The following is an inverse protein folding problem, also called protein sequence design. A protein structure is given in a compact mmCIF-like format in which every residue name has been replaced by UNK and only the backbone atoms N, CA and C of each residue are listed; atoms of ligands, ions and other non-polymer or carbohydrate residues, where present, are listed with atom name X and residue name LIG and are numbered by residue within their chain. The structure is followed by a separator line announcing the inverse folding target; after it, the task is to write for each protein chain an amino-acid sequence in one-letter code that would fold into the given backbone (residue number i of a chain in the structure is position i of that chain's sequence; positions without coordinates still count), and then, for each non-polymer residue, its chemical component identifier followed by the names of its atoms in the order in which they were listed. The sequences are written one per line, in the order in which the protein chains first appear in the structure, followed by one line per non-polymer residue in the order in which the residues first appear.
data_IF_416614460092
#
_entry.id   IF_416614460092
#
_cell.length_a   1.000
_cell.length_b   1.000
_cell.length_c   1.000
_cell.angle_alpha   90.00
_cell.angle_beta   90.00
_cell.angle_gamma   90.00
#
_symmetry.space_group_name_H-M   'P 1'
#
loop_
_entity.id
_entity.type
_entity.pdbx_description
1 polymer ?
#
# COMPACT_ATOMS: atom_id res chain seq x y z
N UNK A 1 -10.62 -47.95 45.89
CA UNK A 1 -11.49 -46.97 45.70
C UNK A 1 -11.03 -45.94 45.17
N UNK A 2 -10.04 -45.44 45.98
CA UNK A 2 -9.22 -43.79 45.92
C UNK A 2 -8.60 -43.53 44.75
N UNK A 3 -8.44 -44.74 44.04
CA UNK A 3 -7.54 -44.22 43.00
C UNK A 3 -8.19 -44.02 41.62
N UNK A 4 -9.42 -44.25 41.67
CA UNK A 4 -10.45 -44.11 40.15
C UNK A 4 -11.06 -42.34 40.50
N UNK A 5 -10.98 -42.21 41.19
CA UNK A 5 -11.19 -40.40 41.19
C UNK A 5 -9.72 -39.59 41.66
N UNK A 6 -8.76 -40.03 42.07
CA UNK A 6 -7.87 -39.24 41.72
C UNK A 6 -7.33 -39.23 40.32
N UNK A 7 -7.58 -40.79 39.70
CA UNK A 7 -7.31 -40.31 38.07
C UNK A 7 -8.03 -39.80 37.31
N UNK A 8 -9.48 -39.56 37.83
CA UNK A 8 -10.66 -39.19 37.06
C UNK A 8 -10.83 -37.00 37.34
N UNK A 9 -9.83 -36.66 38.28
CA UNK A 9 -9.94 -35.44 38.61
C UNK A 9 -8.21 -34.87 37.86
N UNK A 10 -7.51 -35.49 37.53
CA UNK A 10 -5.98 -35.64 37.15
C UNK A 10 -6.61 -35.26 35.65
N UNK A 11 -7.63 -36.43 35.07
CA UNK A 11 -8.06 -36.07 33.82
C UNK A 11 -8.47 -34.88 33.38
N UNK A 12 -10.07 -34.66 34.48
CA UNK A 12 -10.89 -33.41 34.18
C UNK A 12 -9.88 -32.31 34.18
N UNK A 13 -8.78 -32.27 35.37
CA UNK A 13 -7.52 -30.97 34.65
C UNK A 13 -6.69 -30.69 34.08
N UNK A 14 -6.46 -32.06 33.10
CA UNK A 14 -5.74 -31.58 32.16
C UNK A 14 -6.37 -31.58 30.63
N UNK A 15 -7.71 -31.77 30.49
CA UNK A 15 -8.79 -31.47 29.99
C UNK A 15 -9.20 -30.04 29.69
N UNK A 16 -9.09 -29.61 30.87
CA UNK A 16 -9.61 -28.22 31.43
C UNK A 16 -8.54 -27.43 30.69
N UNK A 17 -7.33 -27.39 30.96
CA UNK A 17 -5.88 -26.39 30.85
C UNK A 17 -5.44 -26.73 29.41
N UNK A 18 -6.02 -28.19 28.57
CA UNK A 18 -5.72 -27.97 27.48
C UNK A 18 -6.53 -27.50 26.44
N UNK A 19 -8.15 -27.68 27.14
CA UNK A 19 -8.81 -26.42 26.15
C UNK A 19 -8.44 -25.08 26.16
N UNK A 20 -8.17 -24.87 27.36
CA UNK A 20 -8.03 -23.49 27.45
C UNK A 20 -6.72 -22.74 26.39
N UNK A 21 -5.85 -23.76 26.66
CA UNK A 21 -4.40 -23.41 25.71
C UNK A 21 -4.52 -23.60 23.89
N UNK A 22 -5.42 -24.34 23.92
CA UNK A 22 -6.04 -24.46 22.61
C UNK A 22 -6.85 -23.09 21.49
N UNK A 23 -7.71 -22.89 23.07
CA UNK A 23 -8.72 -21.61 22.36
C UNK A 23 -7.67 -20.45 22.81
N UNK A 24 -6.97 -20.24 23.31
CA UNK A 24 -6.04 -19.18 23.32
C UNK A 24 -5.09 -19.08 22.32
N UNK A 25 -4.64 -20.81 21.70
CA UNK A 25 -3.85 -20.63 20.74
C UNK A 25 -4.50 -19.95 19.15
N UNK A 26 -5.45 -20.62 19.25
CA UNK A 26 -6.76 -20.34 18.28
C UNK A 26 -6.61 -18.91 17.96
N UNK A 27 -7.64 -18.24 19.08
CA UNK A 27 -7.34 -16.71 19.40
C UNK A 27 -6.38 -15.89 18.68
N UNK A 28 -5.24 -16.32 19.66
CA UNK A 28 -4.06 -15.56 18.99
C UNK A 28 -3.76 -15.94 17.62
N UNK A 29 -3.06 -17.30 16.81
CA UNK A 29 -3.75 -17.30 15.88
C UNK A 29 -4.78 -16.27 14.93
N UNK A 30 -5.81 -16.41 15.09
CA UNK A 30 -6.50 -15.05 14.37
C UNK A 30 -6.21 -13.76 14.82
N UNK A 31 -6.35 -13.44 15.76
CA UNK A 31 -5.49 -11.60 15.76
C UNK A 31 -4.52 -11.55 15.44
N UNK A 32 -3.52 -12.33 15.27
CA UNK A 32 -2.32 -11.75 14.47
C UNK A 32 -2.57 -12.06 13.04
N UNK A 33 -3.47 -12.94 12.59
CA UNK A 33 -3.78 -13.45 11.20
C UNK A 33 -4.75 -11.56 10.98
N UNK A 34 -5.39 -11.16 11.74
CA UNK A 34 -6.42 -10.00 11.36
C UNK A 34 -5.58 -8.90 11.62
N UNK A 35 -4.35 -8.47 12.44
CA UNK A 35 -3.18 -7.30 12.53
C UNK A 35 -2.38 -7.12 11.34
N UNK A 36 -2.10 -8.79 10.78
CA UNK A 36 -1.31 -9.11 9.31
C UNK A 36 -1.98 -8.20 8.05
N UNK A 37 -3.53 -8.58 8.27
CA UNK A 37 -4.12 -8.07 7.01
C UNK A 37 -4.50 -7.10 7.31
N UNK A 38 -4.97 -5.82 8.32
CA UNK A 38 -5.24 -4.59 8.65
C UNK A 38 -3.92 -4.23 7.95
N UNK A 39 -2.55 -4.64 8.68
CA UNK A 39 -1.38 -3.70 8.50
C UNK A 39 -1.11 -3.78 6.81
N UNK A 40 -1.46 -4.86 6.55
CA UNK A 40 -0.95 -5.27 4.76
C UNK A 40 -2.15 -3.80 3.86
N UNK A 41 -3.53 -3.87 4.35
CA UNK A 41 -4.10 -2.98 4.01
C UNK A 41 -3.42 -1.56 4.13
N UNK A 42 -3.38 -1.27 5.03
CA UNK A 42 -2.89 -0.01 5.58
C UNK A 42 -1.74 0.71 5.01
N UNK A 43 -0.08 -0.34 4.52
CA UNK A 43 0.40 0.03 3.80
C UNK A 43 -0.18 0.51 2.40
N UNK A 44 -1.26 -0.52 1.88
CA UNK A 44 -1.62 -0.04 0.09
C UNK A 44 -2.41 0.89 0.42
N UNK A 45 -3.41 1.32 1.22
CA UNK A 45 -3.97 2.21 1.30
C UNK A 45 -2.72 3.47 1.10
N UNK A 46 -2.11 3.53 1.71
CA UNK A 46 -0.70 4.31 2.11
C UNK A 46 -0.54 5.15 1.13
N UNK A 47 0.79 3.75 0.36
CA UNK A 47 1.23 3.94 -0.90
C UNK A 47 0.26 4.49 -1.92
N UNK A 48 -1.09 4.29 -2.01
CA UNK A 48 -1.85 4.93 -3.46
C UNK A 48 -2.40 6.34 -3.13
N UNK A 49 -2.64 6.44 -1.93
CA UNK A 49 -2.83 7.47 -1.32
C UNK A 49 -1.97 8.50 -1.76
N UNK A 50 -0.61 8.06 -1.29
CA UNK A 50 0.88 9.23 -1.71
C UNK A 50 1.00 9.45 -3.02
N UNK A 51 0.80 8.23 -3.66
CA UNK A 51 0.95 8.74 -5.19
C UNK A 51 -0.39 9.31 -5.74
N UNK A 52 -1.46 9.29 -5.16
CA UNK A 52 -2.78 10.16 -5.41
C UNK A 52 -2.12 12.12 -5.34
N UNK A 53 -1.67 11.97 -4.11
CA UNK A 53 -1.42 13.58 -3.20
C UNK A 53 -0.29 14.04 -4.19
N UNK A 54 0.63 13.25 -4.89
CA UNK A 54 1.67 13.32 -5.52
C UNK A 54 1.46 14.20 -6.75
N UNK A 55 0.41 13.15 -7.65
CA UNK A 55 -0.48 13.94 -8.54
C UNK A 55 -0.79 15.20 -9.05
N UNK A 56 -1.69 15.41 -7.90
CA UNK A 56 -2.62 16.50 -7.19
C UNK A 56 -1.82 17.39 -7.09
N UNK A 57 -0.68 17.46 -6.09
CA UNK A 57 -0.11 18.51 -6.09
C UNK A 57 0.66 19.43 -7.13
N UNK A 58 1.54 17.97 -7.97
CA UNK A 58 1.82 18.53 -9.37
C UNK A 58 1.00 19.20 -10.22
N UNK A 59 -0.26 18.77 -9.90
CA UNK A 59 -1.18 19.53 -11.20
C UNK A 59 -1.51 20.94 -10.59
N UNK A 60 -1.58 21.29 -9.37
CA UNK A 60 -2.08 22.45 -8.56
C UNK A 60 -0.58 23.21 -9.44
N UNK A 61 0.29 22.82 -8.96
CA UNK A 61 1.72 23.86 -9.57
C UNK A 61 1.78 23.80 -11.11
N UNK A 62 1.14 22.95 -11.93
CA UNK A 62 1.34 23.02 -13.16
C UNK A 62 0.06 23.82 -13.73
N UNK A 63 -0.86 24.55 -12.60
CA UNK A 63 -1.52 25.38 -13.14
C UNK A 63 -1.73 26.93 -13.03
N UNK A 64 -0.93 26.89 -11.89
CA UNK A 64 -0.10 28.18 -11.50
C UNK A 64 0.36 28.65 -13.03
N UNK A 65 0.03 30.05 -12.74
CA UNK A 65 0.54 30.98 -13.42
C UNK A 65 2.17 31.44 -12.81
N UNK A 66 3.55 30.96 -14.10
CA UNK A 66 4.99 30.81 -13.52
C UNK A 66 5.35 31.64 -14.72
N UNK A 67 5.79 32.72 -14.50
CA UNK A 67 6.68 33.84 -15.34
C UNK A 67 8.07 33.04 -16.31
N UNK A 68 8.62 32.42 -15.20
CA UNK A 68 9.85 31.43 -15.51
C UNK A 68 9.84 30.18 -15.88
N UNK A 69 10.07 29.17 -16.58
CA UNK A 69 9.80 27.60 -16.44
C UNK A 69 10.86 26.93 -15.86
N UNK A 70 12.03 27.68 -14.97
CA UNK A 70 12.85 26.94 -14.57
C UNK A 70 12.12 26.78 -13.15
N UNK A 71 12.10 27.92 -12.80
CA UNK A 71 11.06 27.86 -11.45
C UNK A 71 9.70 27.05 -11.35
N UNK A 72 9.32 27.37 -12.07
CA UNK A 72 7.72 26.03 -12.93
C UNK A 72 8.17 24.79 -12.97
N UNK A 73 9.55 24.37 -13.40
CA UNK A 73 9.55 22.69 -13.18
C UNK A 73 10.09 22.29 -11.97
N UNK A 74 10.97 23.46 -10.94
CA UNK A 74 11.33 22.97 -9.38
C UNK A 74 10.33 23.17 -8.73
N UNK A 75 9.53 23.79 -8.70
CA UNK A 75 8.29 23.69 -7.89
C UNK A 75 7.29 22.00 -8.28
N UNK A 76 7.06 21.90 -9.47
CA UNK A 76 6.79 20.50 -10.01
C UNK A 76 7.51 19.56 -9.47
N UNK A 77 9.00 19.58 -9.66
CA UNK A 77 9.90 18.69 -8.49
C UNK A 77 9.82 18.69 -6.89
N UNK A 78 9.88 19.56 -6.35
CA UNK A 78 9.37 19.83 -5.28
C UNK A 78 8.03 19.34 -4.83
N UNK A 79 6.67 19.72 -5.27
CA UNK A 79 6.00 18.77 -5.15
C UNK A 79 5.42 17.55 -4.67
N UNK A 80 6.30 17.19 -5.90
CA UNK A 80 6.55 15.48 -5.96
C UNK A 80 7.31 14.94 -4.61
N UNK A 81 8.26 15.71 -4.70
CA UNK A 81 9.13 15.09 -3.68
C UNK A 81 8.47 15.46 -2.09
N UNK A 82 7.32 16.60 -1.94
CA UNK A 82 7.20 16.64 -0.67
C UNK A 82 5.66 16.35 -0.76
N UNK A 83 5.55 15.31 -1.30
CA UNK A 83 4.19 14.03 -1.59
C UNK A 83 4.46 13.16 -0.36
N UNK A 84 5.43 12.56 -0.07
CA UNK A 84 5.56 11.53 0.88
C UNK A 84 5.53 10.34 -0.21
N UNK A 85 5.64 10.36 -1.64
CA UNK A 85 5.32 8.98 -2.24
C UNK A 85 6.64 8.06 -2.29
N UNK A 86 7.80 8.58 -2.53
CA UNK A 86 9.10 7.88 -2.50
C UNK A 86 9.19 7.09 -1.06
N UNK A 87 8.90 7.69 0.08
CA UNK A 87 8.91 6.94 1.18
C UNK A 87 7.80 6.64 1.74
N UNK A 88 6.43 6.35 1.35
CA UNK A 88 5.28 5.52 1.00
C UNK A 88 5.64 4.09 -0.08
N UNK A 89 6.70 4.61 -0.81
CA UNK A 89 6.48 3.06 -2.02
C UNK A 89 7.37 2.38 -0.95
N UNK A 90 8.89 3.13 -0.78
CA UNK A 90 9.85 2.02 0.05
C UNK A 90 9.77 1.26 1.43
N UNK A 91 8.44 2.28 2.21
CA UNK A 91 8.10 1.26 3.16
C UNK A 91 7.09 -0.04 2.98
N UNK A 92 6.56 0.03 1.63
CA UNK A 92 6.03 -0.52 1.19
C UNK A 92 6.56 -1.93 0.66
N UNK A 93 7.74 -1.86 -0.27
CA UNK A 93 8.29 -2.50 -1.42
C UNK A 93 9.20 -3.82 -0.11
N UNK A 94 9.87 -2.91 1.06
CA UNK A 94 10.68 -3.55 2.29
C UNK A 94 9.79 -4.76 2.60
N UNK A 95 8.72 -4.59 2.68
CA UNK A 95 7.27 -6.28 2.58
C UNK A 95 6.63 -6.73 1.86
N UNK A 96 6.76 -6.29 0.71
CA UNK A 96 5.92 -6.83 -0.68
C UNK A 96 6.58 -7.85 -1.06
N UNK A 97 5.64 -8.57 -1.91
CA UNK A 97 6.00 -9.84 -2.55
C UNK A 97 6.66 -9.16 -4.34
N UNK A 98 7.44 -9.80 -4.98
CA UNK A 98 8.00 -9.33 -6.53
C UNK A 98 6.67 -8.89 -7.13
N UNK A 99 5.23 -9.58 -7.14
CA UNK A 99 4.04 -9.28 -7.87
C UNK A 99 3.94 -7.70 -7.50
N UNK A 100 3.72 -7.31 -6.09
CA UNK A 100 2.89 -6.37 -5.46
C UNK A 100 4.18 -4.65 -6.24
N UNK A 101 5.28 -5.51 -5.68
CA UNK A 101 6.64 -4.25 -5.85
C UNK A 101 6.30 -4.11 -7.55
N UNK A 102 6.61 -5.27 -8.62
CA UNK A 102 6.64 -4.75 -9.86
C UNK A 102 5.12 -3.63 -9.97
N UNK A 103 4.01 -4.29 -9.57
CA UNK A 103 2.87 -3.35 -9.59
C UNK A 103 2.76 -1.65 -9.21
N UNK A 104 2.71 -2.24 -7.92
CA UNK A 104 3.41 -0.26 -7.45
C UNK A 104 4.46 0.41 -8.03
N UNK A 105 5.38 -0.37 -8.62
CA UNK A 105 6.54 0.50 -9.36
C UNK A 105 5.84 0.58 -10.72
N UNK A 106 5.53 0.08 -11.36
CA UNK A 106 4.97 0.87 -13.09
C UNK A 106 4.02 2.04 -12.29
N UNK A 107 3.23 2.32 -11.05
CA UNK A 107 2.29 3.05 -11.16
C UNK A 107 3.30 4.16 -10.45
N UNK A 108 4.27 3.95 -9.92
CA UNK A 108 5.45 5.47 -9.23
C UNK A 108 6.17 5.03 -10.47
N UNK A 109 6.30 4.84 -11.87
CA UNK A 109 7.34 5.33 -12.47
C UNK A 109 6.23 5.86 -13.84
N UNK A 110 5.03 5.40 -13.97
CA UNK A 110 4.47 5.91 -14.39
C UNK A 110 3.49 7.94 -14.12
N UNK A 111 4.29 7.73 -13.13
CA UNK A 111 3.91 9.18 -12.17
C UNK A 111 4.83 9.93 -12.40
N UNK A 112 6.25 9.45 -12.11
CA UNK A 112 7.16 9.99 -12.71
C UNK A 112 7.19 10.53 -14.10
N UNK A 113 7.11 9.98 -15.43
CA UNK A 113 7.01 10.62 -15.74
C UNK A 113 5.81 11.45 -16.56
N UNK A 114 4.74 11.09 -15.76
CA UNK A 114 3.84 12.48 -15.97
C UNK A 114 4.81 13.46 -15.21
N UNK A 115 5.53 13.81 -13.98
CA UNK A 115 6.24 14.77 -13.20
C UNK A 115 7.11 15.21 -14.31
N UNK A 116 7.85 14.69 -14.92
CA UNK A 116 8.96 14.91 -16.43
C UNK A 116 8.21 15.43 -17.39
N UNK A 117 6.95 15.41 -17.66
CA UNK A 117 6.27 15.93 -18.53
C UNK A 117 5.89 17.50 -18.43
N UNK A 118 5.29 17.52 -16.88
CA UNK A 118 4.65 19.09 -16.64
C UNK A 118 6.50 19.60 -16.14
N UNK A 119 7.27 19.06 -15.53
CA UNK A 119 8.47 19.60 -15.53
C UNK A 119 9.00 20.37 -17.12
N UNK A 120 8.86 19.86 -18.03
CA UNK A 120 8.87 20.02 -19.38
C UNK A 120 8.73 21.20 -20.24
N UNK A 121 7.55 21.59 -19.51
CA UNK A 121 6.46 22.82 -19.90
C UNK A 121 5.00 21.99 -20.74
N UNK A 122 4.80 20.98 -20.33
CA UNK A 122 3.21 20.37 -21.01
C UNK A 122 2.56 21.17 -20.20
N UNK A 123 1.85 21.52 -20.58
CA UNK A 123 0.27 21.70 -19.88
C UNK A 123 -1.29 20.85 -19.57
N UNK A 124 -1.73 20.83 -18.57
CA UNK A 124 -2.63 19.80 -18.35
C UNK A 124 -3.51 19.65 -19.33
N UNK A 125 -3.38 20.48 -20.21
CA UNK A 125 -4.65 20.42 -21.90
C UNK A 125 -3.59 19.82 -22.89
N UNK A 126 -2.29 19.29 -22.85
CA UNK A 126 -1.56 18.95 -23.72
C UNK A 126 -1.72 17.61 -24.01
N UNK A 127 -1.44 16.83 -25.01
CA UNK A 127 -1.67 15.68 -25.65
C UNK A 127 -0.52 14.57 -24.96
N UNK A 128 0.12 15.46 -24.73
CA UNK A 128 1.36 14.50 -23.83
C UNK A 128 1.42 14.34 -22.33
N UNK A 129 0.82 15.23 -21.82
CA UNK A 129 0.17 15.09 -20.52
C UNK A 129 -0.64 14.06 -20.48
N UNK A 130 -2.15 14.37 -21.63
CA UNK A 130 -3.17 13.29 -21.32
C UNK A 130 -2.47 11.84 -21.56
N UNK A 131 -1.77 11.77 -22.32
CA UNK A 131 -0.88 10.48 -22.60
C UNK A 131 -0.78 9.77 -21.42
N UNK A 132 0.38 10.67 -21.05
CA UNK A 132 1.04 10.02 -19.44
C UNK A 132 -0.10 10.15 -18.43
N UNK A 133 -0.78 10.75 -18.46
CA UNK A 133 -2.03 10.69 -17.33
C UNK A 133 -2.89 9.10 -17.89
N UNK A 134 -3.51 9.02 -18.99
CA UNK A 134 -3.86 7.68 -19.07
C UNK A 134 -2.93 6.49 -18.89
N UNK A 135 -1.71 6.49 -19.14
CA UNK A 135 -1.02 5.47 -18.40
C UNK A 135 -0.46 4.97 -17.30
N UNK A 136 -0.49 6.27 -16.62
CA UNK A 136 -0.79 6.47 -15.09
C UNK A 136 -1.94 5.67 -14.51
N UNK A 137 -2.81 6.01 -15.20
CA UNK A 137 -4.27 5.46 -14.81
C UNK A 137 -4.54 3.97 -14.64
N UNK A 138 -4.33 3.27 -15.79
CA UNK A 138 -3.56 2.35 -16.33
C UNK A 138 -2.75 1.18 -15.38
N UNK A 139 -1.78 1.87 -15.08
CA UNK A 139 -1.07 1.75 -14.56
C UNK A 139 -1.39 0.99 -13.01
N UNK A 140 -2.10 2.21 -12.37
CA UNK A 140 -2.55 2.31 -10.79
C UNK A 140 -3.82 1.38 -10.97
N UNK A 141 -4.66 1.12 -12.21
CA UNK A 141 -5.51 -0.29 -12.36
C UNK A 141 -4.71 -1.21 -11.66
N UNK A 142 -4.02 -1.80 -12.63
CA UNK A 142 -3.25 -2.79 -12.50
C UNK A 142 -2.74 -3.28 -11.27
N UNK A 143 -2.42 -2.19 -10.83
CA UNK A 143 -1.76 -2.44 -8.99
C UNK A 143 -2.64 -2.98 -8.23
N UNK A 144 -3.75 -2.14 -8.36
CA UNK A 144 -5.38 -2.08 -7.34
C UNK A 144 -5.53 -3.75 -7.53
N UNK A 145 -5.69 -4.49 -8.77
CA UNK A 145 -6.00 -5.52 -8.90
C UNK A 145 -4.92 -6.71 -8.05
N UNK A 146 -3.80 -6.42 -9.04
CA UNK A 146 -2.50 -7.31 -7.96
C UNK A 146 -3.41 -7.24 -6.02
N UNK A 147 -3.28 -6.21 -5.50
CA UNK A 147 -3.12 -5.75 -4.14
C UNK A 147 -4.91 -6.15 -3.65
N UNK A 148 -5.69 -5.96 -4.93
CA UNK A 148 -6.73 -7.19 -4.05
C UNK A 148 -6.43 -8.73 -4.14
N UNK A 149 -6.33 -9.24 -4.21
CA UNK A 149 -5.59 -10.42 -4.68
C UNK A 149 -4.71 -10.89 -3.95
N UNK A 150 -3.81 -9.79 -3.47
CA UNK A 150 -2.82 -10.54 -2.03
C UNK A 150 -4.05 -10.50 -1.11
N UNK A 151 -4.69 -9.48 -0.89
CA UNK A 151 -5.75 -9.24 0.25
C UNK A 151 -6.44 -10.58 0.13
N UNK A 152 -7.24 -10.67 -0.88
CA UNK A 152 -8.21 -11.89 -0.95
C UNK A 152 -7.51 -13.76 -0.44
N UNK A 153 -5.92 -13.54 -0.85
CA UNK A 153 -5.27 -14.99 -0.55
C UNK A 153 -4.95 -14.67 0.86
N UNK A 154 -4.55 -13.84 1.64
CA UNK A 154 -4.66 -13.05 2.97
C UNK A 154 -6.22 -13.53 4.18
N UNK A 155 -7.26 -13.37 3.33
CA UNK A 155 -8.33 -13.86 4.15
C UNK A 155 -8.95 -15.44 3.85
N UNK A 156 -8.39 -15.54 2.81
CA UNK A 156 -8.39 -17.23 2.96
C UNK A 156 -8.05 -18.35 3.97
#
# INVERSE_FOLDING_TARGET
MEWVTLVGTALGAVLGVGATLAGEHLRWRRTVRDSRLQDRRTMYVDCLVALRRAHEAMRLVADENHTDPQTRAAKIRQAFQASGCDEARERLVLTATADITEAIDGSYHSLRDIREALASGCTIGSDAYQAARQIHGDATRAARVVLREDLAALEA
#
